data_IF_155371059487
#
_entry.id   IF_155371059487
#
_cell.length_a   1.000
_cell.length_b   1.000
_cell.length_c   1.000
_cell.angle_alpha   90.00
_cell.angle_beta   90.00
_cell.angle_gamma   90.00
#
_symmetry.space_group_name_H-M   'P 1'
#
loop_
_entity.id
_entity.type
_entity.pdbx_description
1 polymer ?
#
# COMPACT_ATOMS: atom_id res chain seq x y z
N UNK A 1 14.69 -14.35 -12.35
CA UNK A 1 14.07 -15.42 -12.12
C UNK A 1 13.05 -14.71 -10.97
N UNK A 2 11.86 -14.70 -10.85
CA UNK A 2 11.34 -14.36 -9.52
C UNK A 2 11.64 -15.42 -8.27
N UNK A 3 11.62 -14.91 -7.40
CA UNK A 3 12.30 -15.49 -5.86
C UNK A 3 10.90 -15.80 -5.46
N UNK A 4 10.47 -17.24 -5.14
CA UNK A 4 9.33 -17.56 -4.50
C UNK A 4 10.10 -17.47 -2.52
N UNK A 5 9.30 -16.92 -1.96
CA UNK A 5 9.52 -16.73 -0.43
C UNK A 5 8.46 -17.57 0.39
N UNK A 6 9.17 -17.98 1.65
CA UNK A 6 7.94 -17.89 2.39
C UNK A 6 6.91 -17.42 3.00
N UNK A 7 5.67 -16.98 3.57
CA UNK A 7 4.75 -16.39 3.77
C UNK A 7 5.42 -15.27 4.84
N UNK A 8 5.97 -15.89 5.91
CA UNK A 8 7.06 -15.44 7.23
C UNK A 8 7.91 -13.78 6.50
N UNK A 9 8.90 -14.74 5.22
CA UNK A 9 9.77 -14.03 5.07
C UNK A 9 9.44 -12.82 4.05
N UNK A 10 8.53 -13.30 3.31
CA UNK A 10 7.61 -11.92 2.90
C UNK A 10 7.18 -10.97 4.12
N UNK A 11 6.47 -11.30 4.84
CA UNK A 11 5.86 -10.16 6.22
C UNK A 11 7.15 -9.59 6.12
N UNK A 12 8.65 -10.37 6.80
CA UNK A 12 9.57 -9.61 7.14
C UNK A 12 9.99 -8.41 6.36
N UNK A 13 10.34 -8.99 4.84
CA UNK A 13 10.81 -8.14 4.24
C UNK A 13 10.03 -6.99 3.76
N UNK A 14 9.11 -7.27 3.62
CA UNK A 14 7.62 -6.38 3.43
C UNK A 14 7.88 -5.24 4.86
N UNK A 15 7.88 -5.28 6.02
CA UNK A 15 7.51 -4.32 7.02
C UNK A 15 9.28 -3.84 7.37
N UNK A 16 10.04 -4.65 7.01
CA UNK A 16 11.87 -3.99 6.68
C UNK A 16 11.78 -2.51 5.51
N UNK A 17 11.18 -2.53 4.66
CA UNK A 17 11.11 -1.91 3.48
C UNK A 17 9.78 -0.97 3.81
N UNK A 18 8.87 -1.09 4.58
CA UNK A 18 7.57 -0.11 4.87
C UNK A 18 7.73 0.74 5.87
N UNK A 19 7.18 1.90 5.65
CA UNK A 19 7.38 2.68 6.85
C UNK A 19 6.04 1.96 7.71
N UNK A 20 6.27 2.50 9.38
CA UNK A 20 5.46 2.25 10.08
C UNK A 20 3.89 2.00 10.04
N UNK A 21 3.10 3.43 8.56
CA UNK A 21 1.64 3.04 8.38
C UNK A 21 1.01 1.84 7.26
N UNK A 22 2.58 1.46 7.20
CA UNK A 22 2.40 0.61 5.95
C UNK A 22 2.99 -0.88 6.71
N UNK A 23 3.39 -1.28 7.88
CA UNK A 23 3.88 -2.19 8.18
C UNK A 23 2.21 -3.27 8.58
N UNK A 24 2.41 -4.37 8.16
CA UNK A 24 1.37 -5.58 7.88
C UNK A 24 1.92 -6.70 9.49
N UNK A 25 0.76 -7.32 9.69
CA UNK A 25 0.67 -8.55 10.37
C UNK A 25 0.45 -10.05 9.37
N UNK A 26 0.65 -10.90 10.40
CA UNK A 26 0.18 -12.05 9.68
C UNK A 26 -1.03 -12.34 9.51
N UNK A 27 -1.84 -12.12 10.10
CA UNK A 27 -3.14 -12.14 9.90
C UNK A 27 -3.84 -10.93 8.60
N UNK A 28 -3.00 -10.26 8.38
CA UNK A 28 -3.22 -8.94 7.22
C UNK A 28 -3.21 -9.89 6.43
N UNK A 29 -1.39 -10.87 6.13
CA UNK A 29 -1.75 -11.71 5.00
C UNK A 29 -2.48 -12.66 4.50
N UNK A 30 -3.05 -13.49 6.06
CA UNK A 30 -4.36 -14.68 5.66
C UNK A 30 -5.12 -13.83 4.85
N UNK A 31 -5.54 -12.78 5.43
CA UNK A 31 -7.02 -12.11 4.88
C UNK A 31 -6.86 -11.55 3.76
N UNK A 32 -5.48 -10.95 3.37
CA UNK A 32 -5.24 -10.96 1.60
C UNK A 32 -5.21 -11.54 0.75
N UNK A 33 -4.71 -13.22 1.19
CA UNK A 33 -4.43 -14.46 0.65
C UNK A 33 -6.21 -14.74 0.43
N UNK A 34 -6.92 -14.86 1.13
CA UNK A 34 -8.75 -14.91 1.49
C UNK A 34 -8.95 -14.03 0.28
N UNK A 35 -9.12 -12.74 0.38
CA UNK A 35 -9.37 -11.73 -0.66
C UNK A 35 -9.09 -11.68 -2.44
N UNK A 36 -8.21 -12.22 -2.22
CA UNK A 36 -7.41 -11.70 -3.64
C UNK A 36 -6.52 -13.46 -3.75
N UNK A 37 -7.19 -13.88 -3.64
CA UNK A 37 -6.88 -15.65 -4.17
C UNK A 37 -6.56 -15.92 -5.65
N UNK A 38 -7.01 -15.05 -6.56
CA UNK A 38 -6.75 -15.31 -7.73
C UNK A 38 -5.17 -14.81 -7.78
N UNK A 39 -4.78 -13.91 -7.51
CA UNK A 39 -3.27 -13.12 -7.53
C UNK A 39 -2.37 -13.91 -7.40
N UNK A 40 -2.53 -15.26 -5.87
CA UNK A 40 -1.93 -15.78 -5.57
C UNK A 40 -2.02 -17.54 -5.80
N UNK A 41 -2.35 -17.41 -6.87
CA UNK A 41 -3.06 -18.78 -7.62
C UNK A 41 -1.48 -20.28 -7.32
N UNK A 42 -0.17 -19.78 -7.59
CA UNK A 42 0.88 -20.18 -7.23
C UNK A 42 1.38 -20.85 -6.13
N UNK A 43 0.37 -20.24 -4.61
CA UNK A 43 1.08 -21.15 -3.45
C UNK A 43 2.17 -19.77 -2.66
N UNK A 44 2.96 -19.49 -4.01
CA UNK A 44 4.31 -18.73 -3.35
C UNK A 44 3.96 -17.18 -2.95
N UNK A 45 4.82 -16.73 -1.75
CA UNK A 45 4.86 -15.08 -2.16
C UNK A 45 6.02 -14.82 -2.85
N UNK A 46 5.96 -13.85 -3.57
CA UNK A 46 6.58 -13.07 -4.58
C UNK A 46 6.80 -11.55 -4.03
N UNK A 47 8.25 -10.91 -3.48
CA UNK A 47 8.46 -9.46 -3.01
C UNK A 47 7.95 -8.71 -4.54
N UNK A 48 8.51 -9.29 -5.54
CA UNK A 48 9.26 -8.28 -7.14
C UNK A 48 7.05 -8.45 -7.68
N UNK A 49 6.64 -9.69 -7.48
CA UNK A 49 5.03 -9.25 -7.67
C UNK A 49 4.05 -8.97 -6.93
N UNK A 50 3.95 -9.59 -5.17
CA UNK A 50 3.05 -9.40 -4.61
C UNK A 50 2.97 -8.18 -3.53
N UNK A 51 4.18 -7.64 -3.56
CA UNK A 51 4.53 -6.12 -2.29
C UNK A 51 3.83 -4.92 -3.01
N UNK A 52 3.56 -4.91 -4.20
CA UNK A 52 2.53 -3.85 -4.75
C UNK A 52 0.96 -3.66 -4.24
N UNK A 53 0.58 -5.19 -4.88
CA UNK A 53 -0.73 -5.15 -4.46
C UNK A 53 -0.81 -5.28 -3.60
N UNK A 54 -0.25 -5.83 -2.30
CA UNK A 54 -0.40 -6.01 -0.81
C UNK A 54 -0.43 -4.40 -0.30
N UNK A 55 0.51 -3.69 -0.81
CA UNK A 55 0.29 -1.98 -0.40
C UNK A 55 -0.48 -1.42 -1.03
N UNK A 56 -1.34 -1.82 -1.80
CA UNK A 56 -2.12 -1.02 -2.52
C UNK A 56 -3.34 -1.44 -1.66
N UNK A 57 -3.33 -2.79 -1.28
CA UNK A 57 -4.18 -3.40 -0.24
C UNK A 57 -4.40 -2.57 0.84
N UNK A 58 -3.76 -2.89 2.29
CA UNK A 58 -3.04 -1.69 2.94
C UNK A 58 -3.85 -0.58 2.78
N UNK A 59 -3.67 0.00 2.21
CA UNK A 59 -4.65 1.36 1.70
C UNK A 59 -5.53 1.40 1.49
N UNK A 60 -6.07 0.93 0.58
CA UNK A 60 -7.61 0.47 0.57
C UNK A 60 -8.46 0.18 1.90
N UNK A 61 -7.63 -0.34 2.98
CA UNK A 61 -9.00 -0.50 3.83
C UNK A 61 -8.02 1.07 5.44
N UNK A 62 -7.37 1.27 4.87
CA UNK A 62 -7.47 2.87 5.56
C UNK A 62 -7.65 4.23 5.07
N UNK A 63 -9.47 4.03 4.57
CA UNK A 63 -9.77 5.43 3.91
C UNK A 63 -9.88 6.65 4.54
N UNK A 64 -9.57 6.53 6.23
CA UNK A 64 -9.61 7.66 7.40
C UNK A 64 -8.31 8.76 7.29
N UNK A 65 -6.96 8.07 6.58
CA UNK A 65 -5.95 8.74 6.63
C UNK A 65 -5.77 9.73 4.99
N UNK A 66 -6.06 8.38 4.21
CA UNK A 66 -6.21 8.92 2.86
C UNK A 66 -6.72 10.37 2.62
N UNK A 67 -8.53 10.48 3.29
CA UNK A 67 -8.95 11.69 3.20
C UNK A 67 -8.44 12.91 3.45
N UNK A 68 -7.46 12.77 5.13
CA UNK A 68 -6.82 14.09 5.62
C UNK A 68 -5.52 14.28 5.21
N UNK A 69 -4.95 13.51 4.52
CA UNK A 69 -3.43 13.86 3.04
C UNK A 69 -3.44 14.01 2.04
N UNK A 70 -4.57 13.82 1.29
CA UNK A 70 -5.49 14.25 0.24
C UNK A 70 -5.88 16.25 0.66
N UNK A 71 -6.63 16.43 1.46
CA UNK A 71 -6.83 17.69 1.91
C UNK A 71 -5.82 18.08 2.16
N UNK A 72 -4.74 18.64 2.74
CA UNK A 72 -3.66 18.72 3.01
C UNK A 72 -2.62 19.23 1.73
N UNK A 73 -2.97 18.16 1.07
CA UNK A 73 -1.91 18.35 -0.39
C UNK A 73 -2.64 19.11 -0.78
N UNK A 74 -4.02 19.26 -1.21
CA UNK A 74 -4.53 19.84 -1.87
C UNK A 74 -5.13 21.35 -1.09
N UNK A 75 -4.30 21.64 -0.03
CA UNK A 75 -4.09 23.32 0.36
C UNK A 75 -2.86 23.88 0.47
N UNK A 76 -2.36 23.20 -0.01
CA UNK A 76 -0.51 23.37 -0.33
C UNK A 76 -0.73 23.62 -1.59
N UNK A 77 -0.97 23.00 -2.23
CA UNK A 77 -0.60 22.48 -4.24
C UNK A 77 -1.09 24.16 -4.63
N UNK A 78 -1.91 24.73 -3.97
CA UNK A 78 -3.07 26.32 -4.95
C UNK A 78 -2.46 27.87 -3.96
N UNK A 79 -1.58 27.31 -3.02
CA UNK A 79 -0.58 28.70 -1.98
C UNK A 79 -0.25 29.60 -2.87
N UNK A 80 0.60 29.12 -4.33
CA UNK A 80 1.75 29.81 -5.02
C UNK A 80 1.04 30.23 -6.17
N UNK A 81 -0.03 29.89 -6.69
CA UNK A 81 -0.41 30.43 -7.89
C UNK A 81 -1.00 32.17 -8.10
N UNK A 82 -0.85 33.23 -8.50
CA UNK A 82 -1.17 34.30 -8.85
C UNK A 82 -2.61 34.36 -9.17
N UNK A 83 -3.46 35.70 -8.17
CA UNK A 83 -4.71 35.91 -8.36
C UNK A 83 -5.42 36.25 -10.06
N UNK A 84 -5.65 35.73 -10.68
CA UNK A 84 -6.27 36.55 -11.73
C UNK A 84 -7.15 36.99 -11.43
N UNK A 85 -7.45 38.57 -11.49
CA UNK A 85 -8.50 39.23 -11.12
C UNK A 85 -8.29 39.58 -13.20
N UNK A 86 -9.75 39.08 -13.18
CA UNK A 86 -10.46 39.83 -14.78
C UNK A 86 -11.02 40.75 -14.47
N UNK A 87 -10.47 42.13 -14.88
CA UNK A 87 -11.55 43.15 -14.83
C UNK A 87 -12.11 43.74 -15.97
#
# INVERSE_FOLDING_TARGET
MVKMIKKEEFLAEHNKLSPPNLQATLAMLNRFKEEKKPLLADNGWSIEKIRIPFILWILALKPEEHEKERKSRAKTQFKNYPETHIS
#
